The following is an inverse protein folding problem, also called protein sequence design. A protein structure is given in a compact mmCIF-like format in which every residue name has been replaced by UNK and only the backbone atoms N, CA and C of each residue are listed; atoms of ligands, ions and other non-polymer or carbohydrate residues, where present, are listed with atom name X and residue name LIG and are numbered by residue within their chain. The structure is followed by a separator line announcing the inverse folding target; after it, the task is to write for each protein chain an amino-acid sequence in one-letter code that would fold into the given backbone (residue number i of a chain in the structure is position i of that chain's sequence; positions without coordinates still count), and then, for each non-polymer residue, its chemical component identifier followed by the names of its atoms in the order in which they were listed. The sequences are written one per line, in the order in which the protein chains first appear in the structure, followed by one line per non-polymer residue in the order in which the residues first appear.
data_IF_148023311512
#
_entry.id   IF_148023311512
#
_cell.length_a   1.000
_cell.length_b   1.000
_cell.length_c   1.000
_cell.angle_alpha   90.00
_cell.angle_beta   90.00
_cell.angle_gamma   90.00
#
_symmetry.space_group_name_H-M   'P 1'
#
loop_
_entity.id
_entity.type
_entity.pdbx_description
1 polymer ?
#
# COMPACT_ATOMS: atom_id res chain seq x y z
N UNK A 1 27.61 -31.98 -25.39
CA UNK A 1 28.37 -31.18 -24.48
C UNK A 1 27.08 -29.76 -24.24
N UNK A 2 26.56 -29.41 -25.86
CA UNK A 2 26.00 -28.38 -25.74
C UNK A 2 24.56 -28.36 -25.14
N UNK A 3 23.72 -29.34 -25.05
CA UNK A 3 22.08 -29.49 -24.27
C UNK A 3 22.28 -28.70 -22.71
N UNK A 4 23.77 -29.11 -22.22
CA UNK A 4 23.79 -28.52 -20.77
C UNK A 4 24.41 -27.10 -20.81
N UNK A 5 24.31 -26.32 -21.52
CA UNK A 5 25.31 -24.91 -21.68
C UNK A 5 23.83 -24.42 -22.39
N UNK A 6 22.93 -24.47 -22.94
CA UNK A 6 21.51 -24.55 -23.24
C UNK A 6 20.70 -24.20 -22.33
N UNK A 7 20.78 -25.26 -20.98
CA UNK A 7 19.94 -25.05 -19.94
C UNK A 7 20.36 -24.20 -19.21
N UNK A 8 21.87 -24.19 -18.86
CA UNK A 8 22.20 -23.22 -18.03
C UNK A 8 22.07 -21.87 -18.11
N UNK A 9 22.04 -21.29 -19.54
CA UNK A 9 21.56 -19.94 -20.09
C UNK A 9 20.14 -19.55 -19.81
N UNK A 10 19.31 -21.19 -19.69
CA UNK A 10 17.97 -20.55 -19.57
C UNK A 10 17.91 -20.37 -18.22
N UNK A 11 18.17 -21.17 -17.31
CA UNK A 11 18.15 -20.73 -16.41
C UNK A 11 18.68 -19.62 -15.60
N UNK A 12 20.31 -18.77 -15.84
CA UNK A 12 20.13 -17.57 -15.64
C UNK A 12 19.48 -16.43 -16.25
N UNK A 13 18.64 -16.85 -17.29
CA UNK A 13 17.82 -15.57 -17.70
C UNK A 13 16.64 -16.05 -17.27
N UNK A 14 16.42 -16.84 -16.76
CA UNK A 14 14.94 -16.73 -15.84
C UNK A 14 15.09 -15.81 -14.26
N UNK A 15 16.60 -16.24 -13.87
CA UNK A 15 16.17 -15.73 -12.71
C UNK A 15 17.08 -13.70 -12.86
N UNK A 16 17.85 -13.67 -13.85
CA UNK A 16 17.69 -12.35 -13.94
C UNK A 16 16.54 -11.66 -14.45
N UNK A 17 15.30 -12.58 -14.85
CA UNK A 17 14.07 -11.91 -15.31
C UNK A 17 13.34 -11.80 -13.93
N UNK A 18 13.41 -12.41 -13.15
CA UNK A 18 12.58 -12.49 -11.82
C UNK A 18 13.45 -11.08 -10.69
N UNK A 19 14.89 -11.55 -10.84
CA UNK A 19 15.02 -10.13 -10.20
C UNK A 19 14.81 -9.00 -10.89
N UNK A 20 15.14 -8.35 -12.18
CA UNK A 20 14.48 -7.52 -13.05
C UNK A 20 13.47 -6.91 -11.91
N UNK A 21 11.83 -7.91 -12.29
CA UNK A 21 10.74 -8.07 -11.92
C UNK A 21 10.57 -7.97 -10.25
N UNK A 22 11.63 -7.89 -9.33
CA UNK A 22 11.28 -7.80 -8.23
C UNK A 22 12.05 -6.32 -7.42
N UNK A 23 13.16 -6.04 -8.72
CA UNK A 23 13.89 -4.79 -8.34
C UNK A 23 12.49 -3.62 -8.85
N UNK A 24 11.99 -3.74 -10.10
CA UNK A 24 10.96 -3.40 -10.44
C UNK A 24 9.34 -3.06 -9.49
N UNK A 25 9.07 -4.07 -8.48
CA UNK A 25 7.91 -4.04 -7.64
C UNK A 25 8.77 -3.03 -6.18
N UNK A 26 10.27 -3.53 -5.99
CA UNK A 26 10.75 -2.54 -4.87
C UNK A 26 10.61 -0.89 -4.99
N UNK A 27 10.68 -0.34 -6.52
CA UNK A 27 10.95 0.93 -6.88
C UNK A 27 9.51 1.60 -6.72
N UNK A 28 8.41 0.65 -7.12
CA UNK A 28 7.05 1.09 -7.05
C UNK A 28 6.65 1.08 -5.67
N UNK A 29 6.71 0.33 -4.83
CA UNK A 29 6.56 0.10 -3.58
C UNK A 29 6.79 0.93 -2.85
N UNK A 30 8.37 1.73 -2.75
CA UNK A 30 9.17 2.46 -2.15
C UNK A 30 7.93 3.92 -2.96
N UNK A 31 8.06 4.30 -4.24
CA UNK A 31 7.26 5.43 -4.75
C UNK A 31 5.71 5.64 -4.35
N UNK A 32 5.01 4.34 -4.00
CA UNK A 32 3.84 4.33 -3.32
C UNK A 32 3.86 5.07 -2.00
N UNK A 33 4.82 4.75 -1.22
CA UNK A 33 4.86 4.99 0.18
C UNK A 33 4.84 6.03 0.53
N UNK A 34 6.01 7.04 -0.69
CA UNK A 34 6.33 8.10 -0.97
C UNK A 34 5.44 9.18 -0.76
N UNK A 35 4.35 8.65 -2.04
CA UNK A 35 3.01 9.58 -2.58
C UNK A 35 2.08 9.29 -1.27
N UNK A 36 2.14 8.10 -0.64
CA UNK A 36 0.97 7.96 0.46
C UNK A 36 1.37 9.44 1.17
N UNK A 37 2.57 9.02 1.96
CA UNK A 37 3.34 10.32 2.67
C UNK A 37 2.96 11.55 2.39
N UNK A 38 3.25 11.95 1.50
CA UNK A 38 2.95 13.07 1.00
C UNK A 38 1.19 13.78 0.59
N UNK A 39 0.28 13.00 0.22
CA UNK A 39 -0.67 12.84 -0.10
C UNK A 39 -1.71 12.85 1.63
N UNK A 40 -0.98 12.39 2.42
CA UNK A 40 -1.81 12.70 3.83
C UNK A 40 -1.23 14.08 4.37
N UNK A 41 0.05 14.61 4.22
CA UNK A 41 0.45 15.71 4.67
C UNK A 41 -0.59 16.89 3.90
N UNK A 42 -0.74 16.91 2.60
CA UNK A 42 -1.27 17.69 1.75
C UNK A 42 -2.55 17.65 2.37
N UNK A 43 -3.41 16.98 2.28
CA UNK A 43 -5.20 16.49 2.68
C UNK A 43 -5.28 17.27 4.12
N UNK A 44 -3.98 16.76 5.13
CA UNK A 44 -4.22 17.72 6.20
C UNK A 44 -4.24 19.00 6.17
N UNK A 45 -3.62 19.34 4.94
CA UNK A 45 -3.28 20.82 5.21
C UNK A 45 -4.75 21.39 4.81
N UNK A 46 -5.13 21.19 3.91
CA UNK A 46 -6.57 21.08 3.06
C UNK A 46 -7.49 21.29 4.24
N UNK A 47 -7.23 20.30 4.64
CA UNK A 47 -8.79 19.89 5.86
C UNK A 47 -8.81 20.99 7.41
N UNK A 48 -7.66 21.59 7.31
CA UNK A 48 -7.24 22.53 8.03
C UNK A 48 -8.63 23.81 8.01
N UNK A 49 -8.41 23.99 6.72
CA UNK A 49 -9.19 25.09 5.62
C UNK A 49 -10.76 24.69 5.43
N UNK A 50 -11.14 23.51 5.12
CA UNK A 50 -12.23 23.42 4.29
C UNK A 50 -12.64 22.19 5.19
N UNK A 51 -12.37 21.80 6.02
CA UNK A 51 -13.04 20.44 6.85
C UNK A 51 -12.89 19.00 6.37
N UNK A 52 -12.81 17.89 7.38
CA UNK A 52 -12.21 16.59 6.99
C UNK A 52 -13.28 15.89 5.86
N UNK A 53 -14.51 16.47 5.62
CA UNK A 53 -15.12 15.56 4.60
C UNK A 53 -15.16 16.01 3.57
N UNK A 54 -15.02 17.95 3.65
CA UNK A 54 -14.98 18.58 2.44
C UNK A 54 -13.56 18.00 1.34
N UNK A 55 -12.78 17.82 2.39
CA UNK A 55 -11.27 17.64 2.02
C UNK A 55 -11.16 15.87 1.34
N UNK A 56 -11.91 15.15 2.10
CA UNK A 56 -11.88 13.22 2.09
C UNK A 56 -13.06 13.47 0.43
N UNK A 57 -13.88 13.88 0.28
CA UNK A 57 -14.52 14.04 -0.95
C UNK A 57 -14.07 14.66 -2.00
N UNK A 58 -13.42 15.46 -2.21
CA UNK A 58 -11.92 16.48 -2.95
C UNK A 58 -11.47 15.42 -3.40
N UNK A 59 -10.65 14.61 -3.15
CA UNK A 59 -9.46 13.94 -2.80
C UNK A 59 -10.08 12.54 -3.61
N UNK A 60 -11.24 11.79 -3.43
CA UNK A 60 -11.83 10.30 -4.47
C UNK A 60 -12.30 11.62 -5.65
N UNK A 61 -13.17 12.25 -5.35
CA UNK A 61 -13.38 13.11 -6.59
C UNK A 61 -12.51 13.13 -7.56
N UNK A 62 -11.08 13.72 -7.19
CA UNK A 62 -9.85 13.99 -8.74
C UNK A 62 -9.44 12.63 -8.51
N UNK A 63 -9.00 11.62 -7.61
CA UNK A 63 -8.88 10.72 -8.14
C UNK A 63 -9.71 9.88 -8.94
N UNK A 64 -11.19 10.40 -8.93
CA UNK A 64 -11.82 9.27 -9.91
C UNK A 64 -11.46 9.81 -10.99
N UNK A 65 -11.47 11.09 -11.24
CA UNK A 65 -11.29 12.04 -12.80
C UNK A 65 -9.51 11.69 -13.84
N UNK A 66 -8.47 11.31 -12.43
CA UNK A 66 -7.24 11.21 -12.58
C UNK A 66 -7.51 9.10 -13.68
N UNK A 67 -8.40 8.72 -12.58
CA UNK A 67 -8.47 7.03 -13.22
C UNK A 67 -9.63 7.18 -14.13
N UNK A 68 -10.42 7.93 -14.93
CA UNK A 68 -11.36 8.40 -15.60
C UNK A 68 -10.10 8.29 -17.16
N UNK A 69 -9.25 9.60 -16.63
CA UNK A 69 -8.39 10.12 -17.83
C UNK A 69 -7.36 8.43 -18.22
N UNK A 70 -6.50 8.66 -17.01
CA UNK A 70 -5.69 7.26 -17.55
C UNK A 70 -7.03 6.45 -18.32
N UNK A 71 -7.61 5.48 -18.15
CA UNK A 71 -8.33 4.57 -18.40
C UNK A 71 -9.19 4.95 -19.81
N UNK A 72 -9.24 6.01 -20.24
CA UNK A 72 -9.31 6.35 -21.63
C UNK A 72 -8.42 6.65 -22.43
N UNK A 73 -7.09 6.73 -21.57
CA UNK A 73 -5.56 6.99 -22.66
C UNK A 73 -5.19 5.74 -23.00
N UNK A 74 -5.71 4.96 -21.81
CA UNK A 74 -4.79 3.65 -22.13
C UNK A 74 -5.67 2.56 -22.94
N UNK A 75 -6.77 3.29 -23.54
CA UNK A 75 -7.37 2.81 -24.78
C UNK A 75 -8.89 1.72 -24.52
N UNK A 76 -8.94 2.13 -23.25
CA UNK A 76 -10.25 1.32 -22.85
C UNK A 76 -10.57 0.07 -22.24
N UNK A 77 -9.36 -0.86 -22.17
CA UNK A 77 -9.04 -2.36 -22.20
C UNK A 77 -10.02 -2.91 -21.42
N UNK A 78 -11.04 -2.61 -20.88
CA UNK A 78 -12.22 -2.97 -19.88
C UNK A 78 -13.19 -2.82 -19.67
N UNK A 79 -14.17 -2.81 -20.28
CA UNK A 79 -15.78 -2.52 -19.65
C UNK A 79 -16.37 -2.07 -18.51
N UNK A 80 -16.60 -1.03 -17.51
CA UNK A 80 -17.23 -1.18 -16.52
C UNK A 80 -18.28 -1.98 -15.99
N UNK A 81 -18.98 -2.55 -17.20
CA UNK A 81 -19.97 -3.43 -17.08
C UNK A 81 -19.00 -4.63 -16.14
N UNK A 82 -17.86 -5.25 -16.72
CA UNK A 82 -16.78 -6.30 -16.11
C UNK A 82 -16.87 -6.17 -14.31
N UNK A 83 -17.23 -5.24 -13.71
CA UNK A 83 -17.24 -4.74 -12.40
C UNK A 83 -18.88 -5.74 -11.68
N UNK A 84 -19.81 -5.82 -12.64
CA UNK A 84 -21.07 -7.02 -12.50
C UNK A 84 -20.77 -8.05 -12.39
N UNK A 85 -19.55 -8.56 -12.80
CA UNK A 85 -19.45 -10.09 -13.25
C UNK A 85 -18.58 -10.57 -12.56
N UNK A 86 -18.09 -9.84 -11.17
CA UNK A 86 -17.01 -10.48 -10.11
C UNK A 86 -17.82 -11.08 -9.29
N UNK A 87 -17.28 -12.58 -9.38
CA UNK A 87 -17.84 -13.43 -8.02
C UNK A 87 -17.92 -12.91 -7.02
N UNK A 88 -17.52 -12.15 -6.29
CA UNK A 88 -17.18 -11.72 -4.53
C UNK A 88 -16.96 -10.19 -4.71
N UNK A 89 -18.69 -10.16 -4.72
CA UNK A 89 -18.77 -8.47 -4.62
C UNK A 89 -18.05 -7.80 -3.84
N UNK A 90 -18.07 -8.49 -2.69
CA UNK A 90 -17.17 -7.75 -1.63
C UNK A 90 -15.98 -6.77 -1.57
N UNK A 91 -15.51 -7.48 -2.54
CA UNK A 91 -14.23 -7.14 -3.08
C UNK A 91 -14.31 -5.29 -3.70
N UNK A 92 -15.39 -4.98 -3.87
CA UNK A 92 -15.99 -3.43 -4.54
C UNK A 92 -15.86 -2.82 -3.57
N UNK A 93 -15.68 -3.13 -2.18
CA UNK A 93 -16.24 -2.24 -0.78
C UNK A 93 -14.24 -1.62 -0.70
N UNK A 94 -13.85 -1.98 -1.41
CA UNK A 94 -12.61 -1.10 -1.78
C UNK A 94 -12.16 0.28 -2.06
N UNK A 95 -13.56 0.76 -2.69
CA UNK A 95 -13.88 2.40 -2.54
C UNK A 95 -14.42 2.57 -1.36
N UNK A 96 -15.30 2.12 -0.72
CA UNK A 96 -15.68 2.84 0.70
C UNK A 96 -14.69 2.30 1.76
N UNK A 97 -13.53 1.67 1.87
CA UNK A 97 -12.56 1.52 2.15
C UNK A 97 -11.44 2.47 2.43
N UNK A 98 -11.35 3.02 0.85
CA UNK A 98 -10.53 4.04 0.77
C UNK A 98 -10.99 5.63 1.29
N UNK A 99 -11.81 5.68 1.17
CA UNK A 99 -12.83 7.28 2.06
C UNK A 99 -12.74 6.95 3.22
N UNK A 100 -12.58 5.66 4.17
CA UNK A 100 -12.28 5.29 5.37
C UNK A 100 -11.13 5.75 5.67
N UNK A 101 -9.94 4.96 4.98
CA UNK A 101 -8.33 5.14 4.58
C UNK A 101 -8.34 6.76 5.18
N UNK A 102 -8.61 7.51 3.80
CA UNK A 102 -8.49 9.29 3.74
C UNK A 102 -8.90 9.76 4.73
N UNK A 103 -10.28 9.44 5.74
CA UNK A 103 -10.42 9.61 7.20
C UNK A 103 -9.26 9.74 8.03
N UNK A 104 -9.06 8.47 8.28
CA UNK A 104 -8.32 8.19 9.24
C UNK A 104 -6.80 8.51 9.11
N UNK A 105 -6.35 8.33 8.22
CA UNK A 105 -4.76 8.93 7.85
C UNK A 105 -4.39 10.25 8.07
N UNK A 106 -5.99 11.51 7.24
CA UNK A 106 -6.14 12.75 7.81
C UNK A 106 -5.90 13.32 9.44
N UNK A 107 -7.19 12.51 10.18
CA UNK A 107 -6.82 12.19 11.66
C UNK A 107 -5.73 12.11 12.08
N UNK A 108 -5.27 11.05 11.66
CA UNK A 108 -3.82 10.55 12.55
C UNK A 108 -2.64 11.64 12.59
N UNK A 109 -2.41 11.99 11.01
CA UNK A 109 -1.09 13.30 10.66
C UNK A 109 -1.67 14.45 11.29
N UNK A 110 -2.69 14.62 11.66
CA UNK A 110 -3.06 15.74 12.18
C UNK A 110 -3.15 15.80 13.95
N UNK A 111 -3.12 14.68 14.65
CA UNK A 111 -3.17 14.29 15.63
C UNK A 111 -1.34 14.11 16.37
N UNK A 112 -0.88 13.15 15.32
CA UNK A 112 0.38 12.87 15.66
C UNK A 112 1.66 13.17 15.30
N UNK A 113 0.88 14.39 14.17
CA UNK A 113 2.69 14.49 13.28
C UNK A 113 2.90 13.52 11.64
N UNK A 114 3.16 13.72 10.89
CA UNK A 114 3.55 12.90 9.66
C UNK A 114 4.03 11.63 9.63
N UNK A 115 5.14 11.72 10.44
CA UNK A 115 6.00 10.95 10.73
C UNK A 115 5.64 9.77 11.22
N UNK A 116 5.25 10.06 13.20
CA UNK A 116 4.56 9.36 13.64
C UNK A 116 3.44 8.44 13.54
N UNK A 117 2.61 9.27 12.40
CA UNK A 117 1.02 8.45 11.78
C UNK A 117 1.51 7.57 10.94
N UNK A 118 2.37 7.75 10.16
CA UNK A 118 3.04 6.80 9.10
C UNK A 118 3.53 5.73 9.21
N UNK A 119 4.22 5.89 10.88
CA UNK A 119 4.82 4.31 11.71
C UNK A 119 3.79 3.73 12.23
N UNK A 120 2.91 3.74 12.54
CA UNK A 120 1.93 3.20 12.73
C UNK A 120 1.12 2.50 12.07
N UNK A 121 0.44 3.41 11.29
CA UNK A 121 0.27 3.52 9.78
C UNK A 121 0.79 1.86 9.00
N UNK A 122 1.83 1.97 8.76
CA UNK A 122 2.75 0.94 8.10
C UNK A 122 2.80 0.08 9.15
N UNK A 123 3.02 -0.23 10.49
CA UNK A 123 3.11 -1.41 11.29
C UNK A 123 1.94 -2.09 11.05
N UNK A 124 0.28 -1.26 11.12
CA UNK A 124 -0.53 -2.27 11.27
C UNK A 124 -0.99 -2.62 10.03
N UNK A 125 -0.98 -1.97 8.79
CA UNK A 125 -0.68 -2.58 7.47
C UNK A 125 -0.05 -3.86 7.48
N UNK A 126 1.75 -4.21 7.85
CA UNK A 126 2.06 -4.82 7.87
C UNK A 126 1.57 -6.11 8.89
N UNK A 127 1.14 -5.91 10.00
CA UNK A 127 0.46 -7.00 10.42
C UNK A 127 -0.80 -7.38 9.88
N UNK A 128 -1.69 -6.53 9.12
CA UNK A 128 -3.01 -6.70 8.90
C UNK A 128 -2.81 -7.93 6.85
N UNK A 129 -1.35 -7.19 6.79
CA UNK A 129 -0.96 -8.01 5.44
C UNK A 129 -0.34 -9.54 5.50
N UNK A 130 0.14 -9.65 6.46
CA UNK A 130 0.65 -10.52 6.92
C UNK A 130 -0.05 -11.88 7.78
N UNK A 131 -1.17 -11.37 7.88
CA UNK A 131 -2.63 -11.82 8.78
C UNK A 131 -3.00 -12.62 7.99
N UNK A 132 -3.36 -11.35 6.67
CA UNK A 132 -3.87 -12.18 5.31
C UNK A 132 -3.51 -13.13 4.74
N UNK A 133 -1.71 -12.93 5.04
CA UNK A 133 -1.20 -14.30 3.60
C UNK A 133 -1.16 -15.38 4.71
N UNK A 134 -0.99 -15.47 6.07
CA UNK A 134 -1.26 -16.62 6.74
C UNK A 134 -2.67 -18.00 7.01
N UNK A 135 -3.82 -16.37 7.06
CA UNK A 135 -5.14 -16.91 6.60
C UNK A 135 -5.50 -17.59 5.37
N UNK A 136 -4.91 -16.74 4.36
CA UNK A 136 -5.10 -16.80 3.34
C UNK A 136 -6.70 -16.34 2.54
N UNK A 137 -6.97 -14.97 3.24
CA UNK A 137 -8.17 -14.31 3.12
C UNK A 137 -8.13 -13.79 1.83
N UNK A 138 -9.27 -12.95 1.16
CA UNK A 138 -9.18 -12.22 0.20
C UNK A 138 -8.76 -12.40 -1.11
N UNK A 139 -8.29 -14.17 -1.61
CA UNK A 139 -7.98 -15.09 -2.56
C UNK A 139 -6.52 -14.85 -2.46
N UNK A 140 -5.88 -14.68 -1.43
CA UNK A 140 -4.43 -14.72 -1.47
C UNK A 140 -4.00 -16.28 -1.45
N UNK A 141 -2.70 -16.44 -2.49
CA UNK A 141 -2.54 -18.10 -1.13
C UNK A 141 -2.03 -17.88 0.14
N UNK A 142 -2.65 -18.65 0.65
CA UNK A 142 -1.97 -19.45 1.64
C UNK A 142 -0.62 -19.29 2.09
N UNK A 143 -0.02 -18.63 2.87
CA UNK A 143 1.64 -18.77 3.40
C UNK A 143 1.77 -19.52 4.56
N UNK A 144 2.87 -20.21 4.74
CA UNK A 144 3.48 -20.80 6.09
C UNK A 144 3.69 -19.47 6.98
N UNK A 145 3.58 -19.99 8.15
CA UNK A 145 4.08 -19.08 9.34
C UNK A 145 5.30 -19.25 9.40
N UNK A 146 6.02 -18.11 9.31
CA UNK A 146 7.25 -17.74 9.77
C UNK A 146 8.06 -16.79 10.38
N UNK A 147 8.31 -17.85 11.50
CA UNK A 147 8.88 -17.26 12.73
C UNK A 147 9.79 -15.88 12.92
N UNK A 148 10.57 -15.58 11.28
CA UNK A 148 11.58 -14.76 10.76
C UNK A 148 10.44 -13.62 10.17
N UNK A 149 9.10 -13.54 10.08
CA UNK A 149 8.62 -12.66 9.44
C UNK A 149 7.78 -11.29 10.83
N UNK A 150 7.58 -12.15 11.84
CA UNK A 150 7.04 -11.99 13.22
C UNK A 150 8.03 -11.17 13.78
N UNK A 151 9.15 -11.83 14.06
CA UNK A 151 10.38 -11.20 14.16
C UNK A 151 10.71 -9.45 13.98
N UNK A 152 10.99 -9.68 12.30
CA UNK A 152 10.99 -8.54 11.67
C UNK A 152 9.56 -7.96 12.17
N UNK A 153 8.46 -8.12 12.21
CA UNK A 153 7.35 -6.79 12.66
C UNK A 153 7.63 -6.55 14.71
N UNK A 154 7.79 -7.34 14.78
CA UNK A 154 8.34 -6.78 15.90
C UNK A 154 9.86 -6.13 16.30
N UNK A 155 10.55 -5.91 15.49
CA UNK A 155 11.94 -5.15 15.48
C UNK A 155 11.27 -4.08 14.20
N UNK A 156 10.50 -3.89 14.12
CA UNK A 156 9.78 -2.97 13.06
C UNK A 156 8.86 -2.06 14.04
N UNK A 157 8.09 -2.24 15.48
CA UNK A 157 7.69 -1.90 16.01
C UNK A 157 8.54 -1.51 17.30
N UNK A 158 9.51 -1.78 17.51
CA UNK A 158 10.11 -2.02 18.43
C UNK A 158 10.96 -0.52 17.90
N UNK A 159 11.49 -0.34 16.67
CA UNK A 159 11.79 0.91 16.17
C UNK A 159 11.21 2.07 16.60
N UNK A 160 9.98 1.73 16.37
CA UNK A 160 8.86 3.09 16.35
C UNK A 160 8.85 3.38 17.97
N UNK A 161 8.80 2.49 18.95
CA UNK A 161 9.01 3.24 20.38
C UNK A 161 10.45 3.90 20.36
N UNK A 162 11.23 3.46 19.96
CA UNK A 162 12.20 4.46 20.18
C UNK A 162 12.67 5.39 19.62
N UNK A 163 12.11 5.74 18.10
CA UNK A 163 12.29 6.57 17.68
C UNK A 163 10.82 8.09 18.57
N UNK A 164 9.64 7.47 19.18
CA UNK A 164 8.68 8.49 19.43
C UNK A 164 9.51 8.54 21.02
N UNK A 165 10.40 8.09 21.99
CA UNK A 165 10.90 7.93 22.98
C UNK A 165 11.77 9.72 23.21
N UNK A 166 12.47 9.84 22.03
CA UNK A 166 13.01 10.88 21.68
C UNK A 166 12.38 12.22 21.96
N UNK A 167 11.33 12.48 21.64
CA UNK A 167 10.08 13.17 21.47
C UNK A 167 9.60 14.04 22.80
N UNK A 168 10.00 13.34 24.00
CA UNK A 168 9.55 13.69 25.48
C UNK A 168 10.41 14.70 26.08
N UNK A 169 11.80 14.26 25.22
CA UNK A 169 12.74 15.16 26.35
C UNK A 169 12.65 16.41 25.78
N UNK A 170 12.11 16.96 24.85
CA UNK A 170 12.40 18.50 24.25
C UNK A 170 10.69 19.33 24.93
N UNK A 171 10.29 19.12 25.30
CA UNK A 171 8.88 19.68 26.57
C UNK A 171 9.25 20.02 27.48
#
# INVERSE_FOLDING_TARGET
MESKVGNVKKVLLNIRKVWCLSMWGILIAILSGALMSTQGVLNTGVTKQSGIWVTASFVQFSALLVCLGAWIVTGRESSFASLWKIDHKYMLLGGVLGAFITFTVIKSVDTLGPAVANMFIISAQLIVAYLIEVFGLCGCEKASFEWKKLLGLVLIIAGIVIFKWDHKARL
#
